data_IF_110758591465
#
_entry.id   IF_110758591465
#
_cell.length_a   1.000
_cell.length_b   1.000
_cell.length_c   1.000
_cell.angle_alpha   90.00
_cell.angle_beta   90.00
_cell.angle_gamma   90.00
#
_symmetry.space_group_name_H-M   'P 1'
#
loop_
_entity.id
_entity.type
_entity.pdbx_description
1 polymer ?
#
# COMPACT_ATOMS: atom_id res chain seq x y z
N UNK A 1 -10.85 29.12 14.84
CA UNK A 1 -10.25 27.91 15.26
C UNK A 1 -9.67 28.14 16.55
N UNK A 2 -9.84 27.53 17.83
CA UNK A 2 -8.91 27.66 18.83
C UNK A 2 -8.27 26.03 19.29
N UNK A 3 -7.09 25.98 19.40
CA UNK A 3 -6.61 24.83 19.34
C UNK A 3 -6.13 24.83 20.90
N UNK A 4 -6.25 24.05 21.80
CA UNK A 4 -5.58 23.93 23.41
C UNK A 4 -4.64 23.38 23.00
N UNK A 5 -3.52 24.03 23.70
CA UNK A 5 -2.25 23.43 23.77
C UNK A 5 -1.94 22.88 25.15
N UNK A 6 -1.28 21.89 25.43
CA UNK A 6 -0.05 21.99 26.89
C UNK A 6 0.89 22.83 26.60
N UNK A 7 1.77 23.18 27.44
CA UNK A 7 3.08 23.91 27.14
C UNK A 7 3.88 23.16 26.03
N UNK A 8 4.08 21.66 26.97
CA UNK A 8 5.26 20.85 25.66
C UNK A 8 4.93 21.36 24.42
N UNK A 9 3.23 20.99 23.92
CA UNK A 9 3.13 20.67 22.32
C UNK A 9 2.98 21.96 22.24
N UNK A 10 3.07 23.65 22.77
CA UNK A 10 3.19 24.97 22.05
C UNK A 10 4.59 24.95 21.58
N UNK A 11 5.72 24.07 22.71
CA UNK A 11 6.73 24.06 22.51
C UNK A 11 7.61 23.98 21.11
N UNK A 12 6.88 22.50 21.17
CA UNK A 12 7.18 21.69 20.10
C UNK A 12 7.01 22.78 18.21
N UNK A 13 5.86 23.31 18.49
CA UNK A 13 4.70 23.44 17.46
C UNK A 13 5.34 25.17 17.04
N UNK A 14 6.03 26.07 18.37
CA UNK A 14 6.40 27.03 17.83
C UNK A 14 8.15 26.75 17.90
N UNK A 15 8.75 26.12 18.37
CA UNK A 15 10.04 25.73 17.96
C UNK A 15 9.77 25.00 16.28
N UNK A 16 9.36 24.62 15.48
CA UNK A 16 8.92 24.10 14.08
C UNK A 16 8.62 25.14 13.21
N UNK A 17 7.69 26.44 13.93
CA UNK A 17 7.49 27.54 13.00
C UNK A 17 8.32 28.96 13.22
N UNK A 18 9.45 28.51 14.01
CA UNK A 18 10.23 29.30 14.18
C UNK A 18 11.36 28.85 13.06
N UNK A 19 11.79 27.72 13.12
CA UNK A 19 12.55 27.11 12.18
C UNK A 19 12.15 27.34 10.28
N UNK A 20 10.78 27.61 10.50
CA UNK A 20 10.30 27.76 8.92
C UNK A 20 10.21 29.45 8.83
N UNK A 21 10.33 30.25 9.62
CA UNK A 21 10.30 31.94 9.99
C UNK A 21 8.91 32.09 10.09
N UNK A 22 8.08 31.36 10.50
CA UNK A 22 6.38 31.17 10.15
C UNK A 22 5.78 31.39 12.02
N UNK A 23 5.24 32.84 11.79
CA UNK A 23 3.81 33.09 13.03
C UNK A 23 3.52 31.31 13.42
N UNK A 24 3.56 30.82 14.38
CA UNK A 24 2.70 29.43 14.88
C UNK A 24 1.28 29.12 14.71
N UNK A 25 0.49 30.38 14.17
CA UNK A 25 -1.08 30.15 14.00
C UNK A 25 -0.97 29.74 12.47
N UNK A 26 0.04 30.62 11.72
CA UNK A 26 0.14 30.36 10.41
C UNK A 26 0.63 28.82 10.10
N UNK A 27 1.69 28.82 10.48
CA UNK A 27 2.72 27.21 11.07
C UNK A 27 1.31 26.32 10.92
N UNK A 28 0.71 26.49 12.26
CA UNK A 28 -0.49 25.45 12.81
C UNK A 28 -1.74 24.97 11.62
N UNK A 29 -2.19 26.64 11.23
CA UNK A 29 -2.88 26.50 9.33
C UNK A 29 -2.05 25.82 8.50
N UNK A 30 -1.51 25.86 8.06
CA UNK A 30 -0.40 25.44 6.95
C UNK A 30 -0.77 23.42 7.09
N UNK A 31 -0.26 23.55 8.00
CA UNK A 31 0.37 21.65 8.76
C UNK A 31 -0.90 21.34 8.65
N UNK A 32 -2.17 22.07 9.23
CA UNK A 32 -3.61 21.15 9.55
C UNK A 32 -4.42 20.92 7.94
N UNK A 33 -4.00 22.33 6.94
CA UNK A 33 -4.45 22.26 5.56
C UNK A 33 -3.64 21.04 4.81
N UNK A 34 -2.40 21.05 4.97
CA UNK A 34 -1.75 19.84 3.99
C UNK A 34 -1.51 18.18 4.65
N UNK A 35 -2.54 18.00 6.30
CA UNK A 35 -2.79 16.87 6.32
C UNK A 35 -4.20 16.68 6.00
N UNK A 36 -4.97 17.62 5.57
CA UNK A 36 -6.45 17.17 5.22
C UNK A 36 -6.10 17.32 3.56
N UNK A 37 -5.35 17.26 3.41
CA UNK A 37 -5.30 17.41 1.95
C UNK A 37 -4.01 16.05 1.47
N UNK A 38 -3.78 15.41 2.49
CA UNK A 38 -3.24 13.96 2.33
C UNK A 38 -1.39 14.64 1.82
N UNK A 39 -1.31 15.44 2.44
CA UNK A 39 0.40 15.93 1.97
C UNK A 39 1.28 15.23 2.89
N UNK A 40 0.64 15.03 4.36
CA UNK A 40 1.51 14.20 5.56
C UNK A 40 1.45 13.15 5.05
N UNK A 41 2.70 12.81 4.99
CA UNK A 41 2.67 11.01 5.09
C UNK A 41 2.67 10.20 6.46
N UNK A 42 0.85 10.18 6.86
CA UNK A 42 0.54 9.48 7.74
C UNK A 42 1.08 7.85 7.57
N UNK A 43 2.04 7.31 8.95
CA UNK A 43 1.99 5.93 8.73
C UNK A 43 0.95 5.39 8.68
N UNK A 44 -0.31 5.34 8.73
CA UNK A 44 -1.50 4.73 8.33
C UNK A 44 -1.67 5.23 6.60
N UNK A 45 -1.27 6.11 6.07
CA UNK A 45 -1.22 6.06 4.69
C UNK A 45 -0.47 5.07 4.07
N UNK A 46 0.77 4.65 4.23
CA UNK A 46 1.57 3.42 4.11
C UNK A 46 0.95 2.32 4.12
N UNK A 47 0.87 2.29 5.30
CA UNK A 47 0.43 1.14 5.78
C UNK A 47 -1.45 0.37 4.92
N UNK A 48 -2.29 1.75 4.63
CA UNK A 48 -2.95 1.20 3.61
C UNK A 48 -3.11 1.09 2.57
N UNK A 49 -2.18 1.75 2.27
CA UNK A 49 -1.40 1.18 0.33
C UNK A 49 -0.76 -0.01 0.68
N UNK A 50 0.16 -0.33 1.04
CA UNK A 50 0.51 -1.74 1.71
C UNK A 50 -0.82 -2.92 1.72
N UNK A 51 -1.53 -2.49 2.66
CA UNK A 51 -3.16 -3.13 2.76
C UNK A 51 -4.00 -3.42 1.32
N UNK A 52 -3.96 -2.66 0.67
CA UNK A 52 -4.62 -2.54 -0.58
C UNK A 52 -3.75 -3.16 -1.78
N UNK A 53 -2.38 -3.27 -1.69
CA UNK A 53 -1.37 -3.71 -2.54
C UNK A 53 -1.55 -5.40 -1.91
N UNK A 54 -1.50 -5.94 -0.92
CA UNK A 54 -1.85 -7.33 -0.35
C UNK A 54 -3.02 -8.04 -0.60
N UNK A 55 -3.77 -7.01 -0.75
CA UNK A 55 -5.05 -7.64 -1.19
C UNK A 55 -5.59 -7.78 -2.16
N UNK A 56 -4.95 -6.87 -3.15
CA UNK A 56 -5.40 -7.09 -4.80
C UNK A 56 -3.92 -8.37 -5.02
N UNK A 57 -3.23 -8.31 -4.46
CA UNK A 57 -2.29 -9.59 -4.54
C UNK A 57 -2.78 -10.87 -4.36
N UNK A 58 -3.61 -11.22 -2.77
CA UNK A 58 -4.13 -12.36 -2.51
C UNK A 58 -5.49 -12.65 -3.35
N UNK A 59 -6.05 -11.52 -4.24
CA UNK A 59 -6.93 -11.74 -5.45
C UNK A 59 -6.15 -12.59 -6.51
N UNK A 60 -4.87 -12.09 -7.07
CA UNK A 60 -4.60 -12.99 -8.32
C UNK A 60 -4.13 -14.60 -7.75
N UNK A 61 -3.64 -14.78 -6.38
CA UNK A 61 -3.09 -15.87 -6.09
C UNK A 61 -4.57 -17.22 -6.29
N UNK A 62 -5.22 -16.12 -5.64
CA UNK A 62 -6.32 -17.07 -5.72
C UNK A 62 -7.63 -17.62 -7.40
N UNK A 63 -7.21 -16.76 -7.98
CA UNK A 63 -7.46 -16.90 -9.41
C UNK A 63 -6.27 -18.07 -9.97
N UNK A 64 -5.33 -17.83 -9.52
CA UNK A 64 -4.24 -18.51 -10.24
C UNK A 64 -4.89 -19.91 -9.70
N UNK A 65 -4.70 -20.21 -8.29
CA UNK A 65 -5.37 -21.53 -7.64
C UNK A 65 -6.33 -22.35 -8.06
N UNK A 66 -7.65 -21.65 -8.76
CA UNK A 66 -8.69 -21.71 -9.25
C UNK A 66 -7.89 -22.26 -11.16
N UNK A 67 -7.57 -21.66 -11.76
CA UNK A 67 -7.16 -22.26 -12.97
C UNK A 67 -5.99 -23.39 -12.90
N UNK A 68 -5.41 -23.47 -11.88
CA UNK A 68 -4.64 -24.39 -11.75
C UNK A 68 -5.29 -25.78 -11.42
N UNK A 69 -6.88 -25.80 -10.59
CA UNK A 69 -7.15 -26.78 -10.46
C UNK A 69 -8.19 -26.87 -11.24
N UNK A 70 -8.61 -25.83 -12.29
CA UNK A 70 -9.39 -26.62 -13.47
C UNK A 70 -8.45 -27.53 -14.66
N UNK A 71 -6.86 -27.11 -14.55
CA UNK A 71 -5.77 -27.75 -15.37
C UNK A 71 -5.63 -29.00 -14.89
N UNK A 72 -5.89 -29.34 -13.45
CA UNK A 72 -6.07 -30.86 -12.90
C UNK A 72 -7.34 -31.79 -13.12
N UNK A 73 -8.12 -30.88 -13.00
CA UNK A 73 -9.69 -31.76 -13.95
C UNK A 73 -10.00 -31.77 -14.72
N UNK A 74 -9.03 -31.44 -15.91
CA UNK A 74 -8.88 -31.72 -17.66
C UNK A 74 -7.98 -32.68 -17.74
N UNK A 75 -7.15 -32.63 -16.36
CA UNK A 75 -5.72 -33.77 -16.69
C UNK A 75 -6.47 -35.04 -16.50
N UNK A 76 -6.95 -35.08 -15.28
CA UNK A 76 -7.49 -36.29 -14.65
C UNK A 76 -8.96 -36.40 -15.70
N UNK A 77 -9.51 -35.73 -16.55
CA UNK A 77 -10.37 -35.89 -17.49
C UNK A 77 -9.47 -37.08 -19.01
N UNK A 78 -8.35 -36.85 -19.44
CA UNK A 78 -7.97 -36.98 -20.44
C UNK A 78 -7.80 -35.84 -21.12
N UNK A 79 -7.78 -34.69 -21.17
CA UNK A 79 -8.19 -33.51 -22.20
C UNK A 79 -6.74 -33.05 -22.13
N UNK A 80 -5.99 -33.16 -21.93
CA UNK A 80 -4.60 -32.51 -23.29
C UNK A 80 -3.92 -31.69 -22.29
N UNK A 81 -2.20 -31.44 -23.39
CA UNK A 81 -1.19 -31.06 -22.53
C UNK A 81 -0.87 -29.32 -22.96
N UNK A 82 -1.69 -28.87 -23.87
CA UNK A 82 -1.97 -27.55 -24.52
C UNK A 82 -2.35 -26.46 -23.51
N UNK A 83 -3.62 -26.71 -23.00
CA UNK A 83 -3.97 -25.86 -22.28
C UNK A 83 -3.60 -25.64 -20.96
N UNK A 84 -2.80 -26.35 -20.19
CA UNK A 84 -1.73 -26.51 -19.17
C UNK A 84 -1.12 -25.70 -19.60
N UNK A 85 -0.34 -25.79 -20.71
CA UNK A 85 1.04 -24.55 -20.29
C UNK A 85 0.34 -23.09 -20.53
N UNK A 86 -1.00 -23.06 -20.62
CA UNK A 86 -1.29 -21.27 -20.78
C UNK A 86 -1.85 -21.17 -19.03
N UNK A 87 -1.96 -22.08 -18.14
CA UNK A 87 -2.39 -21.79 -17.18
C UNK A 87 -0.93 -21.95 -16.15
N UNK A 88 -0.17 -22.78 -16.32
CA UNK A 88 1.13 -22.67 -15.82
C UNK A 88 2.03 -21.32 -16.29
N UNK A 89 1.58 -20.76 -17.28
CA UNK A 89 2.26 -19.41 -17.84
C UNK A 89 1.75 -18.44 -16.79
N UNK A 90 0.17 -18.42 -16.89
CA UNK A 90 -0.89 -17.09 -16.04
C UNK A 90 -0.24 -17.01 -14.60
N UNK A 91 -0.53 -18.64 -14.03
CA UNK A 91 0.18 -18.60 -12.67
C UNK A 91 1.89 -18.22 -12.11
N UNK A 92 2.81 -18.29 -13.16
CA UNK A 92 3.98 -18.01 -13.34
C UNK A 92 3.64 -16.35 -13.23
N UNK A 93 3.43 -15.43 -14.25
CA UNK A 93 3.06 -14.17 -13.83
C UNK A 93 2.55 -13.50 -12.99
N UNK A 94 1.35 -13.92 -12.10
CA UNK A 94 0.64 -13.56 -11.40
C UNK A 94 1.55 -14.23 -9.97
N UNK A 95 2.47 -14.58 -10.30
CA UNK A 95 3.46 -14.73 -9.16
C UNK A 95 4.67 -14.01 -9.25
N UNK A 96 5.25 -13.46 -10.56
CA UNK A 96 6.19 -12.32 -10.36
C UNK A 96 5.67 -11.22 -10.33
N UNK A 97 4.54 -10.75 -10.15
CA UNK A 97 3.49 -9.55 -10.17
C UNK A 97 3.74 -9.64 -8.62
N UNK A 98 3.17 -11.01 -7.47
CA UNK A 98 3.19 -10.68 -6.21
C UNK A 98 4.80 -10.18 -5.27
N UNK A 99 5.36 -10.54 -6.21
CA UNK A 99 6.98 -10.35 -5.88
C UNK A 99 7.72 -8.87 -6.33
N UNK A 100 7.23 -8.59 -7.29
CA UNK A 100 7.34 -6.96 -7.13
C UNK A 100 6.83 -6.49 -6.94
N UNK A 101 5.69 -6.65 -6.05
CA UNK A 101 4.45 -5.77 -5.03
C UNK A 101 5.18 -6.09 -3.63
N UNK A 102 5.93 -7.15 -3.52
CA UNK A 102 6.02 -7.42 -2.07
C UNK A 102 7.92 -6.51 -2.47
N UNK A 103 8.49 -6.37 -2.69
CA UNK A 103 9.91 -5.69 -3.17
C UNK A 103 9.24 -4.45 -3.33
N UNK A 104 8.09 -3.69 -3.68
CA UNK A 104 7.74 -2.51 -3.96
C UNK A 104 7.68 -1.91 -2.26
N UNK A 105 6.55 -2.92 -1.52
CA UNK A 105 6.55 -2.76 -0.71
C UNK A 105 7.56 -2.75 0.61
N UNK A 106 8.25 -3.27 0.37
CA UNK A 106 9.79 -3.51 0.89
C UNK A 106 10.60 -2.26 1.12
N UNK A 107 10.74 -1.07 -0.03
CA UNK A 107 11.21 -0.38 -0.47
C UNK A 107 10.61 0.72 0.08
N UNK A 108 9.03 0.88 0.29
CA UNK A 108 8.37 2.10 1.04
C UNK A 108 8.26 2.19 2.13
N UNK A 109 8.30 0.78 3.08
CA UNK A 109 8.55 0.41 4.40
C UNK A 109 9.84 1.03 5.09
N UNK A 110 9.90 1.54 6.25
CA UNK A 110 11.64 2.32 6.64
C UNK A 110 12.20 1.06 7.25
#
# INVERSE_FOLDING_TARGET
>A
MRIALSEQEYAVLAAAAADEGLALGAFAAQASLAAAQGRVVSEYAVLREALAAVLFAAGQVQRVGVNLNQAVAALNSGELVEQLRWYAQAAARSIDRLDELAQELRHRLP
#
